data_IF_737333039932
#
_entry.id   IF_737333039932
#
_cell.length_a   1.000
_cell.length_b   1.000
_cell.length_c   1.000
_cell.angle_alpha   90.00
_cell.angle_beta   90.00
_cell.angle_gamma   90.00
#
_symmetry.space_group_name_H-M   'P 1'
#
loop_
_entity.id
_entity.type
_entity.pdbx_description
1 polymer ?
#
# COMPACT_ATOMS: atom_id res chain seq x y z
N UNK A 1 -10.41 41.57 -13.06
CA UNK A 1 -9.73 40.98 -14.08
C UNK A 1 -8.18 39.83 -13.85
N UNK A 2 -7.36 40.72 -13.67
CA UNK A 2 -6.22 39.71 -12.49
C UNK A 2 -5.91 39.40 -11.60
N UNK A 3 -7.25 39.37 -10.48
CA UNK A 3 -7.46 38.53 -9.19
C UNK A 3 -8.48 37.65 -9.48
N UNK A 4 -9.06 37.62 -10.52
CA UNK A 4 -9.99 36.38 -10.39
C UNK A 4 -9.14 34.85 -11.32
N UNK A 5 -8.38 35.49 -12.01
CA UNK A 5 -7.61 34.49 -12.66
C UNK A 5 -6.75 33.66 -11.70
N UNK A 6 -6.12 35.00 -11.09
CA UNK A 6 -5.44 34.12 -9.25
C UNK A 6 -5.81 33.35 -8.51
N UNK A 7 -7.10 33.93 -8.55
CA UNK A 7 -8.30 32.81 -7.58
C UNK A 7 -8.57 31.31 -7.97
N UNK A 8 -8.83 31.53 -9.46
CA UNK A 8 -8.83 30.48 -10.32
C UNK A 8 -7.64 29.47 -10.31
N UNK A 9 -6.13 29.67 -10.50
CA UNK A 9 -5.25 29.28 -10.30
C UNK A 9 -5.13 28.65 -9.07
N UNK A 10 -5.43 29.24 -7.98
CA UNK A 10 -5.36 28.71 -6.14
C UNK A 10 -6.29 27.62 -6.57
N UNK A 11 -7.80 27.91 -6.62
CA UNK A 11 -8.64 26.81 -7.20
C UNK A 11 -8.26 25.73 -7.69
N UNK A 12 -7.65 25.65 -8.66
CA UNK A 12 -7.34 24.19 -9.62
C UNK A 12 -6.40 23.78 -8.74
N UNK A 13 -4.86 24.32 -7.83
CA UNK A 13 -4.31 23.61 -7.00
C UNK A 13 -4.91 22.64 -5.91
N UNK A 14 -6.09 23.29 -5.43
CA UNK A 14 -7.04 22.15 -4.44
C UNK A 14 -7.50 20.77 -4.76
N UNK A 15 -7.05 20.29 -6.46
CA UNK A 15 -7.53 19.45 -7.13
C UNK A 15 -6.61 18.38 -6.87
N UNK A 16 -5.39 18.81 -6.64
CA UNK A 16 -4.18 18.03 -7.25
C UNK A 16 -3.62 17.03 -6.02
N UNK A 17 -4.58 15.63 -5.77
CA UNK A 17 -4.53 14.62 -5.07
C UNK A 17 -3.89 13.44 -5.93
N UNK A 18 -2.66 13.70 -6.31
CA UNK A 18 -1.77 12.88 -6.69
C UNK A 18 -1.00 11.29 -6.29
N UNK A 19 -0.59 12.00 -5.08
CA UNK A 19 -0.13 11.76 -4.19
C UNK A 19 -0.85 10.37 -3.52
N UNK A 20 -0.50 9.50 -2.93
CA UNK A 20 -1.27 8.39 -1.78
C UNK A 20 -0.51 8.54 -1.24
N UNK A 21 -1.48 9.28 -0.03
CA UNK A 21 -0.99 8.95 1.76
C UNK A 21 -2.02 8.72 2.62
N UNK A 22 -1.62 7.93 3.58
CA UNK A 22 -2.19 7.67 4.59
C UNK A 22 -1.56 7.29 5.86
N UNK A 23 -1.87 7.88 6.87
CA UNK A 23 -1.45 7.70 8.24
C UNK A 23 -1.93 7.20 9.32
N UNK A 24 -3.29 6.47 8.62
CA UNK A 24 -4.48 5.55 9.82
C UNK A 24 -4.79 6.44 10.96
N UNK A 25 -4.29 7.64 11.17
CA UNK A 25 -4.80 8.82 12.20
C UNK A 25 -5.96 8.45 12.76
N UNK A 26 -7.22 9.02 11.62
CA UNK A 26 -8.36 8.81 11.82
C UNK A 26 -8.80 7.56 12.46
N UNK A 27 -8.10 6.25 12.66
CA UNK A 27 -8.58 5.27 13.14
C UNK A 27 -9.62 3.92 11.96
N UNK A 28 -9.46 4.86 10.54
CA UNK A 28 -10.24 4.24 9.77
C UNK A 28 -9.68 4.00 8.38
N UNK A 29 -8.88 2.25 7.99
CA UNK A 29 -8.01 2.36 6.38
C UNK A 29 -9.77 2.30 5.52
N UNK A 30 -10.71 2.26 5.52
CA UNK A 30 -11.65 2.50 4.72
C UNK A 30 -12.11 3.38 4.33
N UNK A 31 -11.93 4.64 4.54
CA UNK A 31 -12.15 5.88 4.08
C UNK A 31 -11.15 7.03 4.03
N UNK A 32 -10.69 7.70 2.86
CA UNK A 32 -9.83 8.77 2.90
C UNK A 32 -8.45 8.30 2.89
N UNK A 33 -7.82 7.25 2.56
CA UNK A 33 -8.22 6.89 1.01
C UNK A 33 -9.43 5.07 1.59
N UNK A 34 -9.85 4.69 0.33
CA UNK A 34 -10.54 3.61 0.80
C UNK A 34 -9.33 1.97 0.30
N UNK A 35 -9.01 1.28 1.57
CA UNK A 35 -8.02 0.36 1.68
C UNK A 35 -9.22 -0.85 1.13
N UNK A 36 -9.17 -1.55 0.22
CA UNK A 36 -9.91 -2.97 0.60
C UNK A 36 -8.89 -4.29 -0.19
N UNK A 37 -9.73 -5.33 -0.01
CA UNK A 37 -9.11 -6.75 -0.41
C UNK A 37 -9.64 -7.06 1.27
N UNK A 38 -8.56 -7.97 1.35
CA UNK A 38 -9.05 -8.68 2.92
C UNK A 38 -9.36 -8.37 4.53
N UNK A 39 -10.33 -7.27 4.14
CA UNK A 39 -10.15 -6.10 5.41
C UNK A 39 -10.32 -6.73 6.93
N UNK A 40 -11.06 -7.74 7.10
CA UNK A 40 -11.43 -8.52 8.44
C UNK A 40 -9.89 -9.16 8.95
N UNK A 41 -8.76 -9.02 7.91
CA UNK A 41 -7.97 -9.72 8.23
C UNK A 41 -6.76 -8.51 8.75
N UNK A 42 -7.18 -7.19 9.29
CA UNK A 42 -6.83 -5.97 9.68
C UNK A 42 -7.64 -5.19 10.37
N UNK A 43 -6.77 -4.34 10.95
CA UNK A 43 -7.28 -3.36 11.79
C UNK A 43 -6.25 -2.04 12.37
N UNK A 44 -6.79 -0.65 12.57
CA UNK A 44 -6.38 0.20 13.27
C UNK A 44 -5.91 -0.46 14.64
N UNK A 45 -4.82 0.00 14.99
CA UNK A 45 -4.48 -0.99 16.50
C UNK A 45 -4.59 0.65 17.13
N UNK A 46 -4.27 0.35 18.90
CA UNK A 46 -4.39 1.62 19.75
C UNK A 46 -3.52 2.66 19.61
N UNK A 47 -2.50 2.14 18.70
CA UNK A 47 -1.02 3.41 18.41
C UNK A 47 -1.79 3.76 17.13
N UNK A 48 -2.33 4.05 16.47
CA UNK A 48 -3.08 4.58 15.16
C UNK A 48 -2.34 3.62 13.81
N UNK A 49 -1.89 2.39 13.85
CA UNK A 49 -1.17 1.84 13.01
C UNK A 49 -2.36 0.45 12.61
N UNK A 50 -2.22 0.34 10.95
CA UNK A 50 -2.52 -0.46 10.19
C UNK A 50 -1.73 -1.86 10.97
N UNK A 51 -2.86 -2.59 11.12
CA UNK A 51 -1.64 -3.53 11.79
C UNK A 51 -2.76 -5.21 10.87
N UNK A 52 -1.88 -5.90 10.43
CA UNK A 52 -2.54 -7.53 10.77
C UNK A 52 -3.25 -8.43 11.36
N UNK A 53 -4.35 -8.49 11.79
CA UNK A 53 -5.22 -9.23 12.46
C UNK A 53 -5.36 -10.50 12.19
N UNK A 54 -4.66 -11.27 11.16
CA UNK A 54 -5.00 -12.14 10.43
C UNK A 54 -4.62 -13.96 11.37
N UNK A 55 -5.36 -14.99 11.15
CA UNK A 55 -5.33 -16.74 11.96
C UNK A 55 -3.62 -17.08 11.52
N UNK A 56 -2.92 -17.16 12.61
CA UNK A 56 -1.42 -17.37 12.90
C UNK A 56 -1.36 -19.36 12.22
N UNK A 57 -2.22 -19.12 11.02
CA UNK A 57 -1.93 -20.56 10.11
C UNK A 57 -0.80 -20.31 9.10
N UNK A 58 -0.14 -21.33 8.94
CA UNK A 58 0.55 -21.75 7.61
C UNK A 58 -0.13 -21.80 6.14
N UNK A 59 -0.22 -20.98 5.50
CA UNK A 59 -0.34 -20.25 4.18
C UNK A 59 -0.93 -19.02 4.51
N UNK A 60 -1.89 -18.67 5.22
CA UNK A 60 -2.23 -17.62 5.34
C UNK A 60 -1.34 -16.55 4.76
N UNK A 61 -2.77 -15.85 3.52
CA UNK A 61 -2.04 -14.68 2.41
C UNK A 61 -3.24 -13.71 2.98
N UNK A 62 -3.17 -12.24 3.31
CA UNK A 62 -3.96 -11.59 3.43
C UNK A 62 -3.27 -10.31 2.91
N UNK A 63 -4.04 -9.50 1.94
CA UNK A 63 -3.85 -7.94 1.12
C UNK A 63 -5.24 -7.13 1.84
N UNK A 64 -4.16 -5.85 1.50
CA UNK A 64 -4.88 -4.94 1.53
C UNK A 64 -4.52 -3.81 0.67
N UNK A 65 -5.23 -3.04 -0.70
CA UNK A 65 -4.91 -2.76 -1.77
C UNK A 65 -5.92 -1.31 -1.61
N UNK A 66 -5.11 0.08 -2.23
CA UNK A 66 -5.79 1.54 -2.24
C UNK A 66 -5.49 1.94 -3.83
N UNK A 67 -6.71 2.24 -4.52
CA UNK A 67 -6.15 2.74 -5.73
C UNK A 67 -5.60 3.65 -5.87
N UNK A 68 -3.94 3.77 -6.79
CA UNK A 68 -2.91 5.13 -6.63
C UNK A 68 -3.14 5.31 -7.95
N UNK A 69 -2.80 6.75 -8.11
CA UNK A 69 -2.35 7.46 -9.59
C UNK A 69 -1.07 7.77 -9.90
N UNK A 70 -0.24 7.57 -8.55
CA UNK A 70 1.25 8.06 -8.70
C UNK A 70 1.99 6.93 -9.44
N UNK A 71 2.21 7.46 -11.10
CA UNK A 71 3.30 6.03 -11.37
C UNK A 71 4.66 7.00 -11.56
N UNK A 72 4.76 7.97 -12.13
CA UNK A 72 5.59 8.54 -12.86
C UNK A 72 6.53 9.59 -11.75
N UNK A 73 7.86 9.57 -10.84
CA UNK A 73 8.43 10.87 -10.15
C UNK A 73 7.93 10.94 -9.28
N UNK A 74 7.57 9.13 -9.07
CA UNK A 74 7.03 9.24 -7.42
C UNK A 74 8.16 8.67 -6.04
N UNK A 75 8.09 9.10 -5.23
CA UNK A 75 8.76 9.00 -4.12
C UNK A 75 7.70 7.95 -3.17
N UNK A 76 8.02 7.01 -2.86
CA UNK A 76 7.61 5.78 -1.96
C UNK A 76 8.36 5.90 -0.39
N UNK A 77 7.29 6.07 0.57
CA UNK A 77 7.83 6.20 2.11
C UNK A 77 6.97 5.60 2.74
N UNK A 78 6.70 4.61 3.60
CA UNK A 78 6.35 4.09 4.46
C UNK A 78 6.88 3.49 5.64
N UNK A 79 6.21 3.13 7.29
CA UNK A 79 7.12 2.63 8.12
C UNK A 79 6.37 1.17 8.19
N UNK A 80 7.67 0.31 8.34
CA UNK A 80 7.00 -0.84 8.45
C UNK A 80 7.95 -1.65 10.12
N UNK A 81 6.60 -2.25 10.87
CA UNK A 81 6.93 -2.81 11.76
C UNK A 81 6.91 -4.79 11.81
N UNK A 82 7.55 -5.51 11.65
CA UNK A 82 7.47 -7.02 12.07
C UNK A 82 7.66 -7.33 13.05
N UNK A 83 6.59 -7.67 13.72
CA UNK A 83 7.05 -7.99 14.78
C UNK A 83 7.49 -9.60 15.18
N UNK A 84 7.19 -10.21 14.36
CA UNK A 84 7.40 -11.86 14.05
C UNK A 84 8.82 -12.06 13.38
N UNK A 85 9.35 -13.31 13.51
CA UNK A 85 10.64 -13.56 13.19
C UNK A 85 10.31 -13.95 11.35
N UNK A 86 10.66 -13.35 10.79
CA UNK A 86 10.84 -13.50 9.13
C UNK A 86 11.23 -14.77 8.10
N UNK A 87 10.82 -14.95 7.54
CA UNK A 87 11.65 -16.45 6.96
C UNK A 87 10.85 -17.09 5.44
N UNK A 88 11.12 -17.57 5.28
CA UNK A 88 10.62 -18.25 3.70
C UNK A 88 9.51 -18.40 3.59
N UNK A 89 8.34 -18.26 4.45
CA UNK A 89 6.73 -18.53 4.60
C UNK A 89 6.16 -17.65 5.64
N UNK A 90 7.03 -16.25 6.35
CA UNK A 90 6.38 -15.10 6.85
C UNK A 90 7.42 -13.69 6.39
N UNK A 91 6.77 -13.20 5.49
CA UNK A 91 7.76 -12.05 4.91
C UNK A 91 6.26 -10.99 4.87
N UNK A 92 6.49 -9.55 4.22
CA UNK A 92 5.24 -8.78 3.86
C UNK A 92 6.07 -8.20 2.66
N UNK A 93 5.27 -8.22 1.79
CA UNK A 93 5.37 -7.64 0.15
C UNK A 93 4.68 -6.15 0.29
N UNK A 94 5.02 -4.90 -0.10
CA UNK A 94 4.61 -3.85 0.46
C UNK A 94 4.53 -3.52 -1.15
N UNK A 95 3.67 -3.34 -1.60
CA UNK A 95 3.46 -3.35 -3.36
C UNK A 95 3.03 -1.68 -3.77
N UNK A 96 4.15 -1.34 -4.51
CA UNK A 96 3.92 0.29 -4.69
C UNK A 96 2.98 0.18 -6.02
N UNK A 97 3.28 -0.66 -7.30
CA UNK A 97 2.43 -0.25 -7.74
C UNK A 97 2.16 -1.88 -8.51
N UNK A 98 0.41 -2.21 -8.81
CA UNK A 98 0.24 -3.61 -9.28
C UNK A 98 -1.01 -2.79 -10.75
N UNK A 99 -1.10 -3.64 -11.30
CA UNK A 99 -1.87 -3.81 -12.41
C UNK A 99 -3.17 -4.07 -11.88
N UNK A 100 -3.86 -5.24 -10.93
CA UNK A 100 -4.64 -5.44 -10.53
C UNK A 100 -4.95 -5.27 -9.09
N UNK A 101 -5.76 -5.05 -8.74
CA UNK A 101 -6.71 -4.93 -7.06
C UNK A 101 -6.02 -5.99 -6.44
N UNK A 102 -6.73 -7.80 -6.99
CA UNK A 102 -6.21 -8.79 -6.35
C UNK A 102 -4.61 -8.76 -6.79
N UNK A 103 -4.03 -9.21 -5.63
CA UNK A 103 -2.59 -9.70 -5.49
C UNK A 103 -2.27 -10.73 -6.06
N UNK A 104 -3.20 -11.56 -5.27
CA UNK A 104 -3.16 -13.04 -5.40
C UNK A 104 -3.42 -14.07 -6.67
N UNK A 105 -4.13 -13.17 -7.64
CA UNK A 105 -4.57 -13.46 -8.88
C UNK A 105 -2.80 -14.15 -9.81
N UNK A 106 -3.53 -15.34 -10.29
CA UNK A 106 -2.25 -15.57 -11.18
C UNK A 106 -1.82 -14.59 -12.04
N UNK A 107 -0.72 -14.09 -12.72
CA UNK A 107 0.03 -12.99 -13.50
C UNK A 107 -0.20 -11.72 -12.94
N UNK A 108 -0.33 -11.35 -11.65
CA UNK A 108 -0.83 -9.89 -11.18
C UNK A 108 0.64 -9.52 -11.33
N UNK A 109 1.31 -7.90 -12.11
CA UNK A 109 2.33 -7.58 -12.18
C UNK A 109 2.56 -6.43 -12.12
N UNK A 110 3.71 -5.98 -11.57
CA UNK A 110 4.15 -5.10 -10.52
C UNK A 110 5.63 -4.61 -10.00
N UNK A 111 5.90 -3.48 -9.18
CA UNK A 111 7.05 -3.26 -8.37
C UNK A 111 6.31 -3.17 -6.47
N UNK A 112 7.02 -4.29 -6.14
CA UNK A 112 6.90 -4.35 -4.89
C UNK A 112 8.05 -4.62 -3.71
N UNK A 113 8.42 -3.38 -2.53
CA UNK A 113 9.46 -3.92 -1.38
C UNK A 113 8.67 -4.70 -0.70
N UNK A 114 10.06 -6.18 -0.88
CA UNK A 114 9.43 -7.34 0.10
C UNK A 114 10.74 -7.29 1.49
N UNK A 115 9.87 -7.54 2.75
CA UNK A 115 10.40 -7.49 3.86
C UNK A 115 10.47 -8.93 4.54
N UNK A 116 11.89 -9.42 4.16
CA UNK A 116 12.25 -10.66 4.62
C UNK A 116 12.44 -11.89 3.72
N UNK A 117 11.67 -13.02 3.77
CA UNK A 117 12.10 -14.09 2.78
C UNK A 117 12.98 -14.62 3.23
N UNK A 118 13.68 -15.49 2.27
CA UNK A 118 15.23 -16.24 2.25
C UNK A 118 15.64 -15.03 0.82
N UNK A 119 16.49 -14.32 1.68
CA UNK A 119 17.77 -14.40 1.95
C UNK A 119 17.45 -13.19 3.45
N UNK A 120 16.25 -13.00 4.00
CA UNK A 120 15.67 -12.17 4.75
C UNK A 120 16.40 -10.50 4.78
N UNK A 121 16.42 -10.19 3.92
CA UNK A 121 16.48 -8.76 3.11
C UNK A 121 14.93 -7.72 2.99
N UNK A 122 15.78 -6.72 3.08
CA UNK A 122 14.59 -5.75 2.28
C UNK A 122 15.25 -5.50 1.26
N UNK A 123 14.37 -5.82 -0.14
CA UNK A 123 14.69 -6.17 -1.68
C UNK A 123 13.46 -5.60 -2.67
N UNK A 124 13.82 -4.60 -3.55
CA UNK A 124 12.86 -4.21 -4.89
C UNK A 124 13.07 -5.47 -6.24
N UNK A 125 11.25 -5.83 -5.96
CA UNK A 125 11.41 -6.82 -6.65
C UNK A 125 10.39 -6.19 -7.91
N UNK A 126 10.38 -6.78 -9.33
CA UNK A 126 9.64 -6.67 -10.48
C UNK A 126 8.68 -8.19 -10.49
N UNK A 127 7.56 -7.73 -10.57
CA UNK A 127 6.90 -9.45 -10.75
C UNK A 127 6.11 -9.07 -12.33
N UNK A 128 6.37 -9.98 -13.15
CA UNK A 128 6.27 -9.71 -14.92
C UNK A 128 5.26 -10.96 -15.02
N UNK A 129 4.61 -10.72 -15.84
CA UNK A 129 3.50 -12.16 -16.59
C UNK A 129 4.41 -13.28 -17.02
N UNK A 130 4.55 -14.28 -16.51
CA UNK A 130 4.96 -15.41 -17.30
C UNK A 130 4.30 -15.77 -18.45
N UNK A 131 5.11 -15.61 -19.63
CA UNK A 131 4.36 -15.70 -20.71
C UNK A 131 4.28 -17.39 -21.19
#
# INVERSE_FOLDING_TARGET
MKLYLLLAALLLTLSAHAQLSDSFTDGDFTQNPPWTGDAAGFTINAQKQLQTNGPAVTGTQLQLVTPCQAVTGTTWECWVNIKNTVSSGNYADVWLLADRADLKTSGTQGYFVRLGGTPKEVALFRKKRHG
#
